data_IF_006166226210
#
_entry.id   IF_006166226210
#
_cell.length_a   1.000
_cell.length_b   1.000
_cell.length_c   1.000
_cell.angle_alpha   90.00
_cell.angle_beta   90.00
_cell.angle_gamma   90.00
#
_symmetry.space_group_name_H-M   'P 1'
#
loop_
_entity.id
_entity.type
_entity.pdbx_description
1 polymer ?
#
# COMPACT_ATOMS: atom_id res chain seq x y z
N UNK A 1 21.65 -11.65 -5.40
CA UNK A 1 20.58 -10.41 -5.62
C UNK A 1 19.25 -10.01 -6.96
N UNK A 2 18.24 -10.38 -5.90
CA UNK A 2 17.43 -10.08 -7.14
C UNK A 2 17.08 -8.62 -7.68
N UNK A 3 16.98 -7.90 -8.28
CA UNK A 3 16.58 -6.24 -7.94
C UNK A 3 14.58 -6.56 -8.02
N UNK A 4 14.73 -5.44 -6.94
CA UNK A 4 13.11 -5.60 -6.29
C UNK A 4 12.61 -4.47 -7.28
N UNK A 5 11.49 -5.10 -7.61
CA UNK A 5 10.91 -4.13 -8.10
C UNK A 5 10.47 -3.08 -7.69
N UNK A 6 10.62 -1.64 -9.21
CA UNK A 6 10.06 -0.71 -8.18
C UNK A 6 8.66 -0.30 -8.42
N UNK A 7 8.09 0.11 -7.34
CA UNK A 7 6.43 0.47 -6.54
C UNK A 7 6.19 1.17 -7.73
N UNK A 8 5.19 0.99 -8.39
CA UNK A 8 4.26 1.92 -9.04
C UNK A 8 3.30 3.08 -8.56
N UNK A 9 3.08 4.10 -8.48
CA UNK A 9 2.49 4.69 -7.82
C UNK A 9 1.66 5.73 -8.64
N UNK A 10 -0.02 5.89 -7.94
CA UNK A 10 -1.11 6.51 -8.74
C UNK A 10 -0.59 7.81 -9.33
N UNK A 11 -1.41 8.25 -10.07
CA UNK A 11 -0.69 9.27 -10.97
C UNK A 11 -2.07 10.28 -10.71
N UNK A 12 -1.30 10.86 -9.70
CA UNK A 12 -1.79 11.99 -9.14
C UNK A 12 -1.83 13.78 -9.77
N UNK A 13 -0.88 13.65 -10.83
CA UNK A 13 -0.51 14.61 -11.58
C UNK A 13 -1.55 14.50 -12.98
N UNK A 14 -2.03 13.11 -13.18
CA UNK A 14 -3.39 13.27 -14.21
C UNK A 14 -4.31 13.51 -13.67
N UNK A 15 -4.59 12.63 -12.61
CA UNK A 15 -5.90 13.17 -12.16
C UNK A 15 -6.50 14.18 -11.31
N UNK A 16 -4.69 15.19 -11.46
CA UNK A 16 -5.58 16.67 -10.45
C UNK A 16 -5.64 17.42 -11.77
N UNK A 17 -5.33 17.41 -12.84
CA UNK A 17 -5.05 18.15 -14.17
C UNK A 17 -6.43 18.00 -14.42
N UNK A 18 -7.37 16.58 -15.05
CA UNK A 18 -8.01 15.92 -14.78
C UNK A 18 -9.61 16.71 -14.61
N UNK A 19 -9.11 16.60 -13.25
CA UNK A 19 -10.09 17.46 -12.55
C UNK A 19 -10.14 18.82 -12.66
N UNK A 20 -9.35 19.43 -12.39
CA UNK A 20 -9.06 20.99 -12.62
C UNK A 20 -9.85 21.39 -14.36
N UNK A 21 -9.64 20.57 -15.10
CA UNK A 21 -10.38 21.10 -16.59
C UNK A 21 -11.53 21.16 -16.17
N UNK A 22 -12.22 19.85 -15.39
CA UNK A 22 -13.73 19.74 -15.25
C UNK A 22 -14.25 20.45 -14.40
N UNK A 23 -13.98 20.99 -13.04
CA UNK A 23 -14.36 21.96 -12.23
C UNK A 23 -14.17 23.44 -12.80
N UNK A 24 -13.35 24.01 -13.80
CA UNK A 24 -13.24 24.96 -14.63
C UNK A 24 -14.52 25.07 -15.21
N UNK A 25 -14.70 24.30 -16.40
CA UNK A 25 -16.01 24.17 -16.88
C UNK A 25 -17.11 24.24 -16.27
N UNK A 26 -17.16 23.61 -14.80
CA UNK A 26 -18.47 23.71 -13.74
C UNK A 26 -18.72 25.17 -13.06
N UNK A 27 -17.75 25.61 -12.79
CA UNK A 27 -17.25 27.31 -12.70
C UNK A 27 -17.92 28.24 -13.67
N UNK A 28 -17.55 28.31 -14.89
CA UNK A 28 -17.97 29.15 -15.65
C UNK A 28 -19.14 28.58 -15.88
N UNK A 29 -19.87 27.40 -15.89
CA UNK A 29 -21.40 27.32 -15.60
C UNK A 29 -22.06 27.64 -14.99
N UNK A 30 -21.81 27.81 -13.18
CA UNK A 30 -22.01 28.69 -12.32
C UNK A 30 -21.90 30.09 -12.31
N UNK A 31 -21.28 30.40 -12.71
CA UNK A 31 -21.20 31.90 -12.98
C UNK A 31 -22.17 31.94 -14.21
N UNK A 32 -22.21 31.65 -15.11
CA UNK A 32 -23.87 31.92 -15.87
C UNK A 32 -24.55 31.50 -15.27
N UNK A 33 -24.99 30.54 -14.68
CA UNK A 33 -26.33 30.25 -13.62
C UNK A 33 -26.79 31.32 -13.11
N UNK A 34 -25.59 32.44 -12.32
CA UNK A 34 -26.15 33.06 -11.12
C UNK A 34 -26.42 34.13 -11.76
N UNK A 35 -25.82 34.61 -13.14
CA UNK A 35 -25.92 35.95 -14.28
C UNK A 35 -27.61 35.81 -14.87
N UNK A 36 -27.66 34.37 -15.54
CA UNK A 36 -28.87 33.96 -15.98
C UNK A 36 -30.22 34.39 -14.93
N UNK A 37 -30.11 33.66 -13.63
CA UNK A 37 -31.01 33.87 -12.12
C UNK A 37 -31.13 35.48 -12.29
N UNK A 38 -30.21 35.97 -11.95
CA UNK A 38 -30.25 37.46 -11.91
C UNK A 38 -31.13 38.27 -12.50
N UNK A 39 -30.24 37.88 -14.03
CA UNK A 39 -31.26 38.52 -15.04
C UNK A 39 -32.60 38.52 -15.43
N UNK A 40 -33.42 37.05 -15.26
CA UNK A 40 -34.23 36.76 -15.93
C UNK A 40 -35.30 36.60 -14.86
N UNK A 41 -35.30 35.81 -13.36
CA UNK A 41 -36.14 34.81 -12.59
C UNK A 41 -35.96 35.99 -11.02
N UNK A 42 -34.79 36.70 -10.76
CA UNK A 42 -34.57 38.00 -9.52
C UNK A 42 -35.44 38.99 -9.85
N UNK A 43 -35.85 39.59 -10.87
CA UNK A 43 -36.36 40.92 -10.87
C UNK A 43 -37.96 40.43 -10.72
N UNK A 44 -38.48 39.36 -10.74
CA UNK A 44 -40.14 38.94 -11.13
C UNK A 44 -40.07 38.47 -9.62
N UNK A 45 -39.33 37.89 -8.76
CA UNK A 45 -39.12 37.68 -7.43
C UNK A 45 -39.94 38.99 -6.44
N UNK A 46 -38.81 39.93 -7.11
CA UNK A 46 -38.93 41.64 -6.45
C UNK A 46 -40.59 41.68 -6.50
N UNK A 47 -40.91 42.03 -7.60
CA UNK A 47 -42.69 42.41 -8.19
C UNK A 47 -43.24 41.23 -7.43
N UNK A 48 -42.92 40.23 -7.35
CA UNK A 48 -44.25 39.38 -6.47
C UNK A 48 -44.02 39.77 -4.74
N UNK A 49 -43.16 40.64 -4.47
CA UNK A 49 -43.68 40.84 -2.89
C UNK A 49 -44.65 42.46 -3.00
N UNK A 50 -44.53 43.17 -4.29
CA UNK A 50 -45.32 44.28 -5.00
C UNK A 50 -46.38 43.82 -4.97
N UNK A 51 -47.59 45.11 -5.20
CA UNK A 51 -48.90 44.11 -5.41
C UNK A 51 -49.50 43.62 -6.96
N UNK A 52 -48.14 43.90 -7.86
CA UNK A 52 -48.76 43.74 -9.25
C UNK A 52 -48.34 42.25 -9.85
N UNK A 53 -48.27 41.41 -9.06
CA UNK A 53 -47.96 40.49 -10.06
C UNK A 53 -48.31 39.52 -10.74
N UNK A 54 -47.98 38.91 -12.21
CA UNK A 54 -48.62 38.11 -12.94
C UNK A 54 -48.11 36.92 -13.07
N UNK A 55 -48.75 35.84 -12.45
CA UNK A 55 -47.99 34.22 -12.66
C UNK A 55 -46.99 34.04 -13.98
N UNK A 56 -47.69 34.66 -14.92
CA UNK A 56 -47.27 34.46 -16.82
C UNK A 56 -45.42 34.89 -17.02
N UNK A 57 -45.63 35.84 -16.36
CA UNK A 57 -44.06 37.07 -16.56
C UNK A 57 -43.30 36.20 -15.64
N UNK A 58 -43.31 35.04 -14.59
CA UNK A 58 -42.63 34.57 -13.59
C UNK A 58 -42.25 33.34 -14.45
N UNK A 59 -43.29 32.58 -14.78
CA UNK A 59 -42.95 31.67 -15.84
C UNK A 59 -42.12 31.86 -17.06
N UNK A 60 -41.97 33.00 -17.52
CA UNK A 60 -41.51 33.64 -18.70
C UNK A 60 -40.01 33.58 -18.47
N UNK A 61 -39.73 34.25 -17.31
CA UNK A 61 -38.60 34.69 -16.80
C UNK A 61 -37.80 33.24 -16.79
N UNK A 62 -38.29 32.06 -16.05
CA UNK A 62 -37.64 30.71 -15.67
C UNK A 62 -37.48 29.99 -16.90
N UNK A 63 -38.11 30.14 -18.12
CA UNK A 63 -38.07 29.84 -19.67
C UNK A 63 -36.54 30.27 -20.38
N UNK A 64 -37.10 31.59 -20.00
CA UNK A 64 -35.78 32.46 -20.82
C UNK A 64 -34.53 32.26 -20.02
N UNK A 65 -34.64 32.14 -18.77
CA UNK A 65 -33.27 31.72 -18.20
C UNK A 65 -32.84 30.41 -18.37
N UNK A 66 -33.53 29.09 -18.76
CA UNK A 66 -33.32 27.43 -19.03
C UNK A 66 -32.89 27.71 -20.16
N UNK A 67 -33.58 28.58 -21.66
CA UNK A 67 -33.29 28.05 -22.79
C UNK A 67 -31.88 29.00 -22.93
N UNK A 68 -31.16 29.84 -22.21
CA UNK A 68 -29.88 30.69 -22.24
C UNK A 68 -29.02 30.01 -21.60
N UNK A 69 -29.31 29.29 -20.31
CA UNK A 69 -28.46 28.13 -19.62
C UNK A 69 -27.93 27.01 -20.88
N UNK A 70 -28.80 26.61 -21.53
CA UNK A 70 -28.87 24.96 -22.03
C UNK A 70 -27.59 25.90 -23.30
N UNK A 71 -28.08 26.66 -24.28
CA UNK A 71 -26.97 27.61 -25.22
C UNK A 71 -25.55 27.76 -24.43
N UNK A 72 -25.79 27.87 -23.02
CA UNK A 72 -24.19 27.97 -22.69
C UNK A 72 -23.37 26.85 -22.08
N UNK A 73 -24.56 25.89 -21.52
CA UNK A 73 -23.72 24.23 -21.68
C UNK A 73 -23.32 23.66 -23.05
N UNK A 74 -24.02 24.04 -23.92
CA UNK A 74 -23.35 23.16 -25.16
C UNK A 74 -22.46 23.99 -25.82
N UNK A 75 -21.98 25.07 -25.36
CA UNK A 75 -20.65 25.91 -25.65
C UNK A 75 -19.76 25.31 -24.54
N UNK A 76 -19.81 25.26 -23.28
CA UNK A 76 -18.81 25.07 -22.56
C UNK A 76 -18.55 24.05 -22.06
N UNK A 77 -19.42 22.56 -22.13
CA UNK A 77 -19.63 21.57 -22.20
C UNK A 77 -19.00 20.93 -23.54
N UNK A 78 -18.86 21.37 -24.63
CA UNK A 78 -19.14 21.64 -25.68
C UNK A 78 -18.24 19.78 -26.45
N UNK A 79 -18.67 19.08 -27.10
CA UNK A 79 -18.01 17.62 -27.54
C UNK A 79 -16.95 17.65 -27.60
N UNK A 80 -15.96 19.04 -28.10
CA UNK A 80 -14.37 18.96 -28.69
C UNK A 80 -14.02 19.48 -27.02
N UNK A 81 -14.62 20.01 -25.96
CA UNK A 81 -13.88 20.42 -24.88
C UNK A 81 -13.83 19.19 -24.21
N UNK A 82 -14.82 18.43 -24.15
CA UNK A 82 -14.73 16.93 -23.25
C UNK A 82 -14.19 16.09 -23.65
N UNK A 83 -14.56 16.02 -25.06
CA UNK A 83 -13.26 15.08 -25.56
C UNK A 83 -11.75 15.31 -25.73
N UNK A 84 -11.23 16.99 -25.26
CA UNK A 84 -9.60 17.16 -25.51
C UNK A 84 -9.35 17.13 -23.51
N UNK A 85 -10.53 17.00 -22.30
CA UNK A 85 -10.14 17.35 -21.78
C UNK A 85 -10.18 15.28 -21.29
N UNK A 86 -10.89 14.78 -21.77
CA UNK A 86 -11.17 13.26 -21.82
C UNK A 86 -9.69 12.29 -22.45
N UNK A 87 -9.50 13.14 -23.95
CA UNK A 87 -8.30 12.41 -24.46
C UNK A 87 -6.83 12.75 -24.06
N UNK A 88 -6.64 13.75 -23.30
CA UNK A 88 -5.18 14.49 -22.50
C UNK A 88 -5.12 13.67 -21.34
N UNK A 89 -6.39 13.24 -20.81
CA UNK A 89 -6.13 12.52 -19.33
C UNK A 89 -6.03 11.19 -19.92
N UNK A 90 -6.79 10.61 -20.57
CA UNK A 90 -6.28 9.39 -20.97
C UNK A 90 -4.71 8.99 -21.66
N UNK A 91 -4.72 10.16 -22.18
CA UNK A 91 -2.75 9.86 -22.84
C UNK A 91 -2.01 10.22 -21.76
N UNK A 92 -2.43 10.80 -20.71
CA UNK A 92 -1.25 11.39 -19.56
C UNK A 92 -1.31 9.92 -18.59
N UNK A 93 -2.78 8.74 -18.79
CA UNK A 93 -2.42 7.65 -17.71
C UNK A 93 -1.65 6.62 -18.77
N UNK A 94 -1.94 7.01 -19.87
CA UNK A 94 -1.06 5.57 -21.14
C UNK A 94 0.54 5.87 -20.95
N UNK A 95 0.90 7.07 -20.46
CA UNK A 95 1.97 7.34 -20.19
C UNK A 95 2.98 7.11 -19.79
N UNK A 96 2.07 7.11 -18.22
CA UNK A 96 2.19 7.27 -17.31
C UNK A 96 2.78 5.79 -16.71
N UNK A 97 1.87 4.94 -17.42
CA UNK A 97 1.62 3.88 -17.06
C UNK A 97 2.66 3.06 -18.20
N UNK A 98 3.23 3.52 -19.21
CA UNK A 98 4.11 2.97 -19.92
C UNK A 98 5.49 3.01 -19.28
N UNK A 99 5.70 4.20 -18.43
CA UNK A 99 6.68 4.29 -18.30
C UNK A 99 7.14 3.35 -16.97
N UNK A 100 6.09 3.49 -16.46
CA UNK A 100 6.30 2.36 -14.91
C UNK A 100 6.63 1.14 -15.79
N UNK A 101 5.68 0.36 -16.32
CA UNK A 101 5.97 -1.01 -16.55
C UNK A 101 7.39 -1.00 -17.26
N UNK A 102 7.99 0.05 -18.24
CA UNK A 102 9.28 0.12 -18.55
C UNK A 102 10.03 -0.21 -17.40
N UNK A 103 9.87 0.40 -16.35
CA UNK A 103 11.03 0.46 -15.54
C UNK A 103 10.77 -1.10 -14.60
N UNK A 104 9.76 -1.21 -14.62
CA UNK A 104 9.22 -2.89 -13.78
C UNK A 104 10.31 -4.05 -14.80
N UNK A 105 9.87 -3.85 -16.11
CA UNK A 105 10.78 -4.65 -16.63
C UNK A 105 11.78 -4.80 -16.52
N UNK A 106 12.49 -3.42 -16.79
CA UNK A 106 14.12 -3.75 -17.00
C UNK A 106 14.77 -3.82 -15.51
N UNK A 107 13.86 -4.85 -14.57
CA UNK A 107 14.37 -5.57 -13.41
C UNK A 107 14.84 -6.91 -13.47
N UNK A 108 14.30 -7.49 -14.83
CA UNK A 108 14.32 -8.80 -15.28
C UNK A 108 15.04 -9.02 -16.92
N UNK A 109 15.26 -7.67 -17.15
CA UNK A 109 15.90 -7.63 -18.31
C UNK A 109 14.92 -7.90 -19.56
N UNK A 110 13.67 -7.41 -19.37
CA UNK A 110 12.50 -7.83 -20.36
C UNK A 110 11.88 -6.35 -20.91
N UNK A 111 12.25 -6.65 -22.20
CA UNK A 111 12.14 -5.49 -23.27
C UNK A 111 10.47 -5.26 -23.40
N UNK A 112 9.90 -4.32 -23.59
CA UNK A 112 8.73 -4.42 -23.61
C UNK A 112 8.24 -4.25 -25.63
N UNK A 113 8.21 -5.34 -25.91
CA UNK A 113 7.95 -5.47 -27.27
C UNK A 113 6.89 -4.15 -27.86
N UNK A 114 7.18 -3.57 -28.55
CA UNK A 114 6.12 -1.79 -28.89
C UNK A 114 5.38 -2.45 -29.27
N UNK A 115 4.48 -3.40 -29.87
CA UNK A 115 3.12 -3.80 -30.80
C UNK A 115 2.32 -3.97 -29.61
N UNK A 116 1.53 -2.81 -29.09
CA UNK A 116 0.14 -3.13 -28.05
C UNK A 116 -1.04 -2.87 -28.71
N UNK A 117 -1.55 -3.76 -30.30
CA UNK A 117 -2.81 -3.41 -31.13
C UNK A 117 -4.21 -3.17 -30.40
N UNK A 118 -4.42 -4.04 -29.16
CA UNK A 118 -5.59 -3.57 -28.01
C UNK A 118 -5.54 -2.21 -27.33
N UNK A 119 -4.49 -1.43 -27.73
CA UNK A 119 -4.18 -0.01 -26.91
C UNK A 119 -4.97 1.11 -27.63
N UNK A 120 -5.16 1.24 -29.01
CA UNK A 120 -5.93 2.06 -29.91
C UNK A 120 -7.39 2.11 -29.30
N UNK A 121 -7.84 0.77 -29.49
CA UNK A 121 -9.37 0.41 -29.14
C UNK A 121 -9.81 1.08 -27.68
N UNK A 122 -9.15 0.66 -26.36
CA UNK A 122 -8.78 0.52 -25.02
C UNK A 122 -8.86 2.36 -24.76
N UNK A 123 -8.10 2.51 -25.78
CA UNK A 123 -7.87 4.26 -25.47
C UNK A 123 -9.35 5.25 -26.07
N UNK A 124 -9.47 4.23 -26.99
CA UNK A 124 -10.73 5.32 -27.57
C UNK A 124 -11.84 4.83 -26.98
N UNK A 125 -12.34 3.57 -26.14
CA UNK A 125 -13.17 3.55 -25.30
C UNK A 125 -13.15 4.08 -24.04
N UNK A 126 -12.03 4.13 -23.48
CA UNK A 126 -11.81 5.36 -22.24
C UNK A 126 -12.23 6.58 -22.45
N UNK A 127 -11.63 6.85 -23.60
CA UNK A 127 -12.35 8.58 -24.07
C UNK A 127 -13.60 8.94 -23.77
N UNK A 128 -14.46 8.12 -24.65
CA UNK A 128 -15.58 8.25 -25.05
C UNK A 128 -16.69 7.60 -23.97
N UNK A 129 -16.36 6.80 -23.02
CA UNK A 129 -16.42 6.78 -21.30
C UNK A 129 -16.26 8.00 -20.77
N UNK A 130 -15.13 8.39 -21.05
CA UNK A 130 -15.20 9.63 -19.75
C UNK A 130 -15.70 11.27 -20.54
N UNK A 131 -16.14 11.15 -21.96
CA UNK A 131 -17.25 11.88 -22.33
C UNK A 131 -18.54 12.24 -21.70
N UNK A 132 -18.84 10.81 -21.38
CA UNK A 132 -20.20 10.37 -20.88
C UNK A 132 -20.11 10.73 -19.84
N UNK A 133 -18.92 10.39 -18.63
CA UNK A 133 -19.00 11.21 -17.76
C UNK A 133 -19.29 12.39 -17.22
N UNK A 134 -18.39 13.09 -18.15
CA UNK A 134 -18.70 14.84 -18.08
C UNK A 134 -19.78 15.40 -18.33
N UNK A 135 -20.31 14.27 -19.60
CA UNK A 135 -21.68 14.80 -19.91
C UNK A 135 -22.89 14.79 -18.91
N UNK A 136 -22.73 13.73 -17.82
CA UNK A 136 -23.62 13.45 -16.56
C UNK A 136 -23.55 14.11 -15.93
N UNK A 137 -22.11 14.93 -15.99
CA UNK A 137 -21.47 15.83 -14.61
C UNK A 137 -22.48 17.42 -14.91
N UNK A 138 -23.43 17.56 -15.81
CA UNK A 138 -23.54 19.00 -16.67
C UNK A 138 -25.15 18.77 -16.92
N UNK A 139 -25.48 17.60 -17.10
CA UNK A 139 -26.92 17.21 -16.84
C UNK A 139 -27.88 16.95 -15.70
N UNK A 140 -26.63 16.10 -14.36
CA UNK A 140 -27.90 16.34 -13.09
C UNK A 140 -27.22 17.70 -12.96
N UNK A 141 -26.25 18.64 -12.99
CA UNK A 141 -26.07 20.00 -12.54
C UNK A 141 -27.60 20.76 -13.15
N UNK A 142 -28.09 20.46 -14.41
CA UNK A 142 -28.91 21.03 -14.81
C UNK A 142 -30.68 20.80 -14.34
N UNK A 143 -30.79 19.24 -14.12
CA UNK A 143 -31.48 19.00 -13.07
C UNK A 143 -31.91 19.51 -11.72
N UNK A 144 -30.72 19.88 -11.53
CA UNK A 144 -30.27 20.30 -10.11
C UNK A 144 -30.96 21.41 -9.99
N UNK A 145 -30.16 22.62 -10.12
CA UNK A 145 -30.64 24.18 -10.90
C UNK A 145 -32.48 24.45 -10.81
N UNK A 146 -32.88 23.36 -11.71
CA UNK A 146 -34.18 23.55 -11.91
C UNK A 146 -35.23 23.02 -11.01
N UNK A 147 -34.52 22.22 -10.13
CA UNK A 147 -35.55 21.47 -8.74
C UNK A 147 -35.02 23.03 -7.73
N UNK A 148 -33.97 23.46 -7.48
CA UNK A 148 -33.82 24.68 -6.77
C UNK A 148 -34.32 25.74 -7.10
N UNK A 149 -34.53 26.03 -8.53
CA UNK A 149 -35.35 27.54 -8.78
C UNK A 149 -36.84 26.90 -8.23
N UNK A 150 -37.21 25.98 -8.96
CA UNK A 150 -39.05 25.79 -8.71
C UNK A 150 -39.72 25.54 -7.50
N UNK A 151 -38.32 24.85 -6.46
CA UNK A 151 -38.98 24.60 -5.16
C UNK A 151 -38.54 25.90 -4.48
N UNK A 152 -37.78 27.49 -4.45
CA UNK A 152 -37.57 28.14 -3.76
C UNK A 152 -38.93 29.33 -4.54
N UNK A 153 -39.40 29.12 -5.62
CA UNK A 153 -40.50 29.68 -6.10
C UNK A 153 -41.95 29.25 -5.08
N UNK A 154 -41.94 27.73 -4.75
CA UNK A 154 -42.87 27.07 -4.26
C UNK A 154 -42.92 27.17 -2.98
N UNK A 155 -41.98 27.85 -2.49
CA UNK A 155 -41.64 27.87 -0.67
C UNK A 155 -41.43 29.28 -0.33
N UNK A 156 -41.04 29.76 -1.19
CA UNK A 156 -41.61 31.31 -1.24
C UNK A 156 -40.07 32.13 -0.73
N UNK A 157 -39.08 31.03 -1.15
CA UNK A 157 -37.42 31.41 -0.57
C UNK A 157 -36.95 32.62 -1.04
N UNK A 158 -36.49 33.52 -0.26
CA UNK A 158 -35.27 34.72 -0.55
C UNK A 158 -34.65 34.81 -1.80
N UNK A 159 -34.52 36.05 -2.27
CA UNK A 159 -33.35 35.55 -3.87
C UNK A 159 -32.04 35.30 -3.49
N UNK A 160 -31.63 35.58 -2.01
CA UNK A 160 -30.17 35.42 -1.33
C UNK A 160 -30.14 34.09 -1.21
N UNK A 161 -31.28 33.45 -0.47
CA UNK A 161 -31.02 32.14 -0.29
C UNK A 161 -31.34 30.87 -1.55
N UNK A 162 -31.88 31.50 -2.63
CA UNK A 162 -31.99 30.46 -3.98
C UNK A 162 -30.29 30.65 -4.42
N UNK A 163 -29.79 31.95 -4.43
CA UNK A 163 -28.42 32.18 -5.14
C UNK A 163 -27.50 31.29 -4.25
N UNK A 164 -27.61 31.21 -3.00
CA UNK A 164 -26.88 30.44 -2.19
C UNK A 164 -27.34 28.55 -2.41
N UNK A 165 -28.43 28.11 -2.35
CA UNK A 165 -28.53 26.94 -2.95
C UNK A 165 -28.25 26.55 -4.46
N UNK A 166 -28.46 27.23 -5.44
CA UNK A 166 -27.31 27.64 -6.61
C UNK A 166 -25.79 27.31 -6.52
N UNK A 167 -25.16 27.90 -5.84
CA UNK A 167 -23.78 27.77 -5.71
C UNK A 167 -23.41 26.72 -4.90
N UNK A 168 -24.16 25.95 -4.04
CA UNK A 168 -24.36 24.78 -3.65
C UNK A 168 -23.82 24.09 -4.57
N UNK A 169 -25.10 23.75 -5.33
CA UNK A 169 -25.27 22.49 -6.79
C UNK A 169 -23.43 23.25 -7.46
N UNK A 170 -23.11 23.91 -7.84
CA UNK A 170 -21.61 24.36 -8.26
C UNK A 170 -20.72 23.25 -7.74
N UNK A 171 -20.69 23.73 -5.98
CA UNK A 171 -20.14 22.62 -5.45
C UNK A 171 -19.75 21.33 -5.21
N UNK A 172 -21.39 20.92 -5.34
CA UNK A 172 -21.40 19.08 -5.52
C UNK A 172 -21.04 18.61 -7.25
N UNK A 173 -20.90 19.57 -8.29
CA UNK A 173 -20.65 19.49 -9.34
C UNK A 173 -19.14 19.07 -9.49
N UNK A 174 -18.79 20.01 -8.73
CA UNK A 174 -16.97 19.74 -8.64
C UNK A 174 -16.73 18.53 -7.52
N UNK A 175 -17.04 18.31 -6.71
CA UNK A 175 -16.87 17.35 -5.53
C UNK A 175 -17.12 15.66 -6.56
N UNK A 176 -17.99 15.68 -7.64
CA UNK A 176 -18.14 14.87 -8.40
C UNK A 176 -17.35 14.63 -9.85
N UNK A 177 -17.30 16.11 -10.14
CA UNK A 177 -15.54 15.52 -10.93
C UNK A 177 -14.06 15.44 -10.28
N UNK A 178 -14.02 15.49 -8.75
CA UNK A 178 -12.70 15.45 -8.39
C UNK A 178 -13.04 13.79 -8.10
N UNK A 179 -14.29 13.07 -7.78
CA UNK A 179 -14.57 11.88 -7.49
C UNK A 179 -14.44 11.05 -8.99
N UNK A 180 -15.04 11.23 -10.24
CA UNK A 180 -14.57 10.99 -11.30
C UNK A 180 -13.19 11.07 -11.43
N UNK A 181 -12.22 11.72 -11.48
CA UNK A 181 -11.52 12.02 -11.83
C UNK A 181 -10.32 10.86 -11.25
N UNK A 182 -10.48 10.57 -9.95
CA UNK A 182 -9.70 9.61 -8.67
C UNK A 182 -9.40 8.08 -9.46
N UNK A 183 -11.45 7.90 -9.60
CA UNK A 183 -11.84 6.69 -10.16
C UNK A 183 -11.88 6.29 -11.32
N UNK A 184 -11.69 7.32 -11.89
CA UNK A 184 -11.07 6.68 -13.48
C UNK A 184 -9.76 6.99 -13.60
N UNK A 185 -8.77 7.49 -12.73
CA UNK A 185 -7.34 7.38 -13.10
C UNK A 185 -7.36 6.01 -12.44
N UNK A 186 -7.68 5.44 -11.50
CA UNK A 186 -7.06 4.13 -11.16
C UNK A 186 -7.77 3.24 -11.61
N UNK A 187 -9.07 3.07 -12.31
CA UNK A 187 -10.04 2.33 -13.14
C UNK A 187 -9.13 1.96 -14.25
N UNK A 188 -8.73 3.37 -14.79
CA UNK A 188 -7.87 3.17 -16.36
C UNK A 188 -6.56 2.23 -15.90
N UNK A 189 -5.78 2.89 -14.85
CA UNK A 189 -4.23 2.39 -14.70
C UNK A 189 -4.40 0.79 -14.39
N UNK A 190 -5.36 0.85 -13.52
CA UNK A 190 -5.05 -0.83 -13.27
C UNK A 190 -5.49 -2.10 -14.38
N UNK A 191 -6.49 -0.96 -15.22
CA UNK A 191 -6.50 -2.25 -16.69
C UNK A 191 -5.68 -2.09 -17.70
N UNK A 192 -4.53 -1.10 -17.97
CA UNK A 192 -4.16 -0.87 -18.68
C UNK A 192 -2.64 -1.80 -18.20
N UNK A 193 -2.44 -1.91 -16.83
CA UNK A 193 -1.44 -2.52 -16.27
C UNK A 193 -1.58 -4.04 -16.12
N UNK A 194 -2.84 -4.68 -16.06
CA UNK A 194 -3.27 -6.12 -15.96
C UNK A 194 -3.16 -6.37 -17.37
N UNK A 195 -3.20 -5.48 -18.84
CA UNK A 195 -3.37 -6.08 -19.86
C UNK A 195 -2.09 -5.96 -20.22
N UNK A 196 -0.89 -5.02 -19.92
CA UNK A 196 0.15 -5.40 -20.30
C UNK A 196 1.27 -6.09 -19.31
N UNK A 197 0.85 -6.56 -18.27
CA UNK A 197 1.37 -7.46 -17.48
C UNK A 197 1.25 -9.08 -18.10
N UNK A 198 -0.16 -9.26 -18.75
CA UNK A 198 -0.85 -10.49 -19.19
C UNK A 198 0.17 -10.71 -20.48
N UNK A 199 0.20 -9.64 -21.38
CA UNK A 199 0.70 -9.63 -22.95
C UNK A 199 2.38 -9.67 -22.56
N UNK A 200 2.56 -10.18 -21.61
CA UNK A 200 4.30 -10.43 -21.37
C UNK A 200 4.35 -11.57 -20.66
N UNK A 201 3.34 -12.21 -20.54
CA UNK A 201 3.46 -13.83 -19.48
C UNK A 201 3.06 -13.50 -17.90
N UNK A 202 2.92 -12.14 -17.62
CA UNK A 202 3.15 -12.11 -16.11
C UNK A 202 1.17 -12.94 -15.44
N UNK A 203 0.96 -13.12 -14.72
CA UNK A 203 -0.17 -13.78 -14.08
C UNK A 203 -0.17 -13.93 -13.40
N UNK A 204 0.18 -13.48 -12.46
CA UNK A 204 0.36 -12.86 -10.47
C UNK A 204 0.56 -11.62 -10.77
N UNK A 205 0.35 -10.70 -9.77
CA UNK A 205 0.73 -9.49 -9.10
C UNK A 205 0.40 -9.11 -7.07
N UNK A 206 1.06 -8.69 -6.45
CA UNK A 206 1.04 -8.39 -5.33
C UNK A 206 0.43 -7.18 -5.57
N UNK A 207 -0.78 -7.29 -4.41
CA UNK A 207 -1.85 -5.53 -4.55
C UNK A 207 -1.12 -4.46 -3.43
N UNK A 208 -0.33 -3.42 -3.71
CA UNK A 208 0.03 -2.42 -3.30
C UNK A 208 -1.19 -1.21 -2.90
N UNK A 209 -1.30 -0.83 -1.86
CA UNK A 209 -2.49 0.54 -1.60
C UNK A 209 -1.75 1.50 -1.43
N UNK A 210 -1.96 3.11 -1.36
CA UNK A 210 -1.31 3.93 -1.39
C UNK A 210 -0.89 4.52 -0.06
N UNK A 211 -0.77 3.31 0.92
CA UNK A 211 0.34 3.82 2.45
C UNK A 211 -0.35 4.76 2.94
N UNK A 212 -1.49 5.64 2.97
CA UNK A 212 -2.14 6.96 3.34
C UNK A 212 -3.09 6.60 4.58
N UNK A 213 -3.58 7.98 5.10
CA UNK A 213 -5.00 7.28 6.22
C UNK A 213 -6.19 7.09 5.33
N UNK A 214 -6.66 7.23 4.23
CA UNK A 214 -7.00 7.71 3.27
C UNK A 214 -7.84 6.13 2.57
N UNK A 215 -7.00 5.18 3.05
CA UNK A 215 -7.02 3.83 2.42
C UNK A 215 -8.01 3.09 3.40
N UNK A 216 -9.12 2.14 2.86
CA UNK A 216 -10.12 1.60 3.33
C UNK A 216 -9.37 0.01 4.22
N UNK A 217 -9.79 0.29 4.79
CA UNK A 217 -9.46 -1.33 5.75
C UNK A 217 -9.73 -2.24 5.02
N UNK A 218 -10.40 -2.75 3.99
CA UNK A 218 -10.54 -3.55 3.21
C UNK A 218 -9.55 -3.69 2.20
N UNK A 219 -9.06 -2.52 2.03
CA UNK A 219 -7.56 -2.46 0.71
C UNK A 219 -6.37 -2.74 1.64
N UNK A 220 -6.36 -2.28 3.10
CA UNK A 220 -5.33 -2.41 3.60
C UNK A 220 -4.41 -3.58 3.38
N UNK A 221 -6.01 -4.80 3.80
CA UNK A 221 -6.15 -6.36 4.29
C UNK A 221 -5.25 -6.96 2.85
N UNK A 222 -5.81 -6.29 1.78
CA UNK A 222 -4.88 -6.67 0.38
C UNK A 222 -3.69 -6.51 0.46
N UNK A 223 -3.03 -5.80 0.51
CA UNK A 223 -1.57 -5.04 0.42
C UNK A 223 -0.93 -5.89 1.02
N UNK A 224 0.38 -6.40 -0.06
CA UNK A 224 1.41 -7.19 0.54
C UNK A 224 0.66 -8.68 -0.05
N UNK A 225 -0.48 -9.20 -0.55
CA UNK A 225 -0.97 -10.28 -0.60
C UNK A 225 -0.97 -10.29 -2.26
N UNK A 226 -0.90 -11.98 -2.68
CA UNK A 226 -0.71 -11.78 -3.74
C UNK A 226 -1.55 -12.49 -4.74
N UNK A 227 -1.86 -12.34 -5.75
CA UNK A 227 -3.22 -12.64 -6.66
C UNK A 227 -3.34 -12.57 -8.40
N UNK A 228 -3.87 -14.16 -9.11
CA UNK A 228 -3.72 -13.98 -10.21
C UNK A 228 -4.64 -13.08 -10.89
N UNK A 229 -4.14 -12.29 -11.95
CA UNK A 229 -5.12 -11.36 -12.86
C UNK A 229 -6.52 -12.23 -13.74
N UNK A 230 -6.57 -13.67 -13.66
CA UNK A 230 -7.31 -14.56 -13.75
C UNK A 230 -8.71 -14.73 -12.44
N UNK A 231 -8.45 -14.71 -11.36
CA UNK A 231 -8.67 -14.64 -10.56
C UNK A 231 -8.57 -13.53 -9.13
N UNK A 232 -9.07 -11.78 -9.72
CA UNK A 232 -8.68 -11.20 -8.69
C UNK A 232 -9.41 -11.41 -7.30
N UNK A 233 -9.10 -10.58 -6.16
CA UNK A 233 -9.65 -10.59 -4.65
C UNK A 233 -11.45 -9.64 -4.96
N UNK A 234 -12.16 -10.48 -3.90
CA UNK A 234 -13.44 -9.90 -3.78
C UNK A 234 -13.20 -8.96 -3.13
N UNK A 235 -13.93 -7.54 -3.17
CA UNK A 235 -14.06 -6.30 -2.57
C UNK A 235 -15.48 -5.56 -2.66
N UNK A 236 -16.32 -6.04 -1.61
CA UNK A 236 -17.67 -5.53 -1.75
C UNK A 236 -18.68 -6.48 -2.38
N UNK A 237 -18.08 -7.71 -3.10
CA UNK A 237 -19.50 -8.69 -3.57
C UNK A 237 -18.66 -8.57 -4.91
N UNK A 238 -17.84 -7.85 -5.67
CA UNK A 238 -16.96 -7.94 -6.72
C UNK A 238 -15.34 -7.97 -6.99
N UNK A 239 -15.08 -8.91 -7.79
CA UNK A 239 -13.91 -9.09 -8.59
C UNK A 239 -13.41 -7.86 -9.11
N UNK A 240 -12.62 -7.43 -8.39
CA UNK A 240 -11.69 -6.49 -8.33
C UNK A 240 -10.18 -6.20 -8.95
N UNK A 241 -9.77 -5.52 -9.38
CA UNK A 241 -8.25 -5.52 -9.50
C UNK A 241 -7.35 -3.88 -8.80
N UNK A 242 -6.88 -3.61 -8.79
CA UNK A 242 -6.24 -2.82 -8.00
C UNK A 242 -6.28 -1.31 -9.01
N UNK A 243 -7.24 -0.63 -8.11
CA UNK A 243 -7.87 1.10 -8.88
C UNK A 243 -9.43 0.96 -9.56
N UNK A 244 -10.06 -0.38 -9.25
CA UNK A 244 -11.26 -0.41 -10.05
C UNK A 244 -12.27 -0.61 -9.10
N UNK A 245 -11.99 -0.24 -8.09
CA UNK A 245 -13.18 -0.36 -6.77
C UNK A 245 -13.21 1.43 -6.80
N UNK A 246 -14.61 1.78 -5.68
CA UNK A 246 -14.77 2.98 -5.83
C UNK A 246 -13.83 4.21 -5.68
N UNK A 247 -12.88 5.04 -6.39
CA UNK A 247 -12.00 5.86 -5.87
C UNK A 247 -11.02 5.41 -5.36
N UNK A 248 -10.26 4.35 -5.58
CA UNK A 248 -9.12 3.03 -5.60
C UNK A 248 -8.27 3.94 -6.60
N UNK A 249 -6.99 4.15 -5.05
CA UNK A 249 -6.06 4.76 -5.60
C UNK A 249 -4.51 3.06 -5.47
N UNK A 250 -5.44 1.79 -5.24
CA UNK A 250 -3.91 1.00 -5.53
C UNK A 250 -3.52 0.38 -7.01
N UNK A 251 -2.79 -0.27 -6.82
CA UNK A 251 -1.64 -0.98 -7.56
C UNK A 251 -1.59 -1.65 -7.72
N UNK A 252 -1.17 -2.56 -8.96
CA UNK A 252 -0.70 -3.56 -9.14
C UNK A 252 1.12 -3.74 -9.16
N UNK A 253 1.51 -4.65 -8.69
CA UNK A 253 3.02 -4.58 -8.80
C UNK A 253 3.20 -6.26 -9.62
N UNK A 254 3.95 -6.23 -10.53
CA UNK A 254 4.34 -7.66 -10.91
C UNK A 254 4.92 -8.80 -10.27
N UNK A 255 4.50 -10.17 -9.87
CA UNK A 255 5.41 -11.52 -9.41
C UNK A 255 5.69 -12.00 -10.87
N UNK A 256 6.75 -12.04 -10.38
CA UNK A 256 7.60 -13.20 -11.76
C UNK A 256 8.24 -14.62 -11.15
N UNK A 257 7.98 -15.37 -11.77
CA UNK A 257 8.30 -16.90 -11.96
C UNK A 257 9.29 -17.43 -10.46
N UNK A 258 10.21 -16.83 -10.74
CA UNK A 258 11.30 -17.08 -9.90
C UNK A 258 10.89 -16.82 -8.48
N UNK A 259 9.72 -15.59 -8.68
CA UNK A 259 9.35 -15.09 -7.09
C UNK A 259 7.82 -15.85 -6.74
N UNK A 260 7.68 -16.56 -7.61
CA UNK A 260 5.51 -17.55 -7.12
C UNK A 260 6.48 -18.73 -6.95
N UNK A 261 7.94 -19.30 -7.24
CA UNK A 261 8.57 -20.50 -6.45
C UNK A 261 9.11 -20.45 -5.51
N UNK A 262 9.44 -19.21 -4.74
CA UNK A 262 9.63 -18.96 -3.54
C UNK A 262 8.41 -18.16 -2.81
N UNK A 263 6.86 -18.15 -3.22
CA UNK A 263 5.61 -17.36 -2.11
C UNK A 263 5.20 -18.48 -2.10
N UNK A 264 5.03 -19.59 -3.27
CA UNK A 264 4.15 -20.52 -3.04
C UNK A 264 4.65 -21.63 -2.23
N UNK A 265 6.33 -21.86 -1.91
CA UNK A 265 7.18 -22.43 -0.89
C UNK A 265 6.50 -21.89 0.47
N UNK A 266 6.40 -20.78 0.42
CA UNK A 266 5.67 -19.87 1.66
C UNK A 266 4.48 -19.81 2.37
N UNK A 267 3.84 -20.13 0.92
CA UNK A 267 2.29 -20.19 1.38
C UNK A 267 1.94 -21.49 1.79
N UNK A 268 2.38 -22.48 1.37
CA UNK A 268 2.16 -23.67 1.76
C UNK A 268 2.35 -24.16 3.15
N UNK A 269 3.30 -23.28 3.44
CA UNK A 269 3.98 -23.48 4.59
C UNK A 269 3.27 -22.66 6.14
N UNK A 270 2.68 -21.53 5.41
CA UNK A 270 2.02 -21.12 6.05
C UNK A 270 0.35 -21.69 6.71
N UNK A 271 -0.09 -22.30 5.55
CA UNK A 271 -1.16 -23.18 5.32
C UNK A 271 -1.31 -24.31 6.19
N UNK A 272 -0.17 -25.06 6.40
CA UNK A 272 0.00 -26.29 7.08
C UNK A 272 0.51 -25.75 8.13
N UNK A 273 1.01 -24.77 8.51
CA UNK A 273 0.61 -23.86 9.84
C UNK A 273 -0.56 -23.49 10.66
N UNK A 274 -1.32 -23.60 9.85
CA UNK A 274 -2.94 -23.02 10.53
C UNK A 274 -3.42 -24.28 10.96
N UNK A 275 -3.22 -25.54 10.44
CA UNK A 275 -4.09 -26.39 10.70
C UNK A 275 -2.99 -27.79 11.95
N UNK A 276 -1.39 -27.56 12.21
CA UNK A 276 -0.75 -28.09 13.15
C UNK A 276 -1.32 -27.59 14.01
N UNK A 277 -1.42 -26.33 14.40
CA UNK A 277 -1.70 -25.09 15.81
C UNK A 277 -2.73 -26.05 16.23
N UNK A 278 -4.04 -26.11 15.45
CA UNK A 278 -5.39 -26.04 16.19
C UNK A 278 -5.44 -27.82 16.85
N UNK A 279 -4.86 -28.73 15.84
CA UNK A 279 -4.33 -29.89 16.50
C UNK A 279 -3.69 -30.09 17.39
N UNK A 280 -2.89 -29.51 17.92
CA UNK A 280 -1.67 -29.73 19.23
C UNK A 280 -2.06 -29.00 20.22
N UNK A 281 -3.26 -27.50 20.52
CA UNK A 281 -4.01 -27.20 21.12
C UNK A 281 -5.45 -28.02 21.79
N UNK A 282 -5.41 -29.13 20.83
CA UNK A 282 -6.22 -30.05 21.02
C UNK A 282 -6.20 -31.12 22.54
N UNK A 283 -4.74 -31.45 21.94
CA UNK A 283 -4.03 -32.98 22.59
C UNK A 283 -3.51 -32.45 23.14
N UNK A 284 -2.34 -31.85 23.76
CA UNK A 284 -1.98 -31.40 25.06
C UNK A 284 -1.23 -30.16 25.68
N UNK A 285 -2.31 -29.57 25.77
CA UNK A 285 -2.99 -28.41 26.43
C UNK A 285 -1.68 -27.93 27.24
N UNK A 286 -1.21 -28.28 28.62
CA UNK A 286 -0.68 -28.17 29.37
C UNK A 286 1.43 -27.93 28.71
N UNK A 287 2.09 -28.57 28.20
CA UNK A 287 3.09 -28.54 27.30
C UNK A 287 2.93 -27.54 26.71
N UNK A 288 2.27 -26.72 26.31
CA UNK A 288 1.85 -26.06 25.26
C UNK A 288 1.90 -24.66 26.21
N UNK A 289 1.18 -24.32 27.09
CA UNK A 289 1.43 -23.28 28.07
C UNK A 289 2.88 -23.15 28.89
N UNK A 290 3.44 -24.08 29.46
CA UNK A 290 4.54 -23.90 29.89
C UNK A 290 5.74 -23.56 29.18
N UNK A 291 6.00 -24.15 27.81
CA UNK A 291 6.65 -23.91 26.97
C UNK A 291 6.82 -22.65 26.38
N UNK A 292 5.10 -21.98 25.90
CA UNK A 292 4.93 -20.12 25.82
C UNK A 292 5.66 -18.88 27.08
N UNK A 293 4.98 -20.11 28.25
CA UNK A 293 5.83 -18.61 29.46
C UNK A 293 7.14 -18.81 29.44
N UNK A 294 8.12 -20.06 29.02
CA UNK A 294 9.61 -19.57 28.83
C UNK A 294 9.93 -18.71 27.92
N UNK A 295 9.61 -19.38 26.61
CA UNK A 295 9.62 -17.98 25.20
C UNK A 295 9.46 -16.71 25.17
N UNK A 296 7.94 -16.64 25.87
CA UNK A 296 7.61 -15.16 25.97
C UNK A 296 8.42 -14.46 27.58
N UNK A 297 8.87 -15.46 28.36
CA UNK A 297 10.05 -14.49 29.25
C UNK A 297 11.55 -14.32 28.66
N UNK A 298 11.57 -15.13 27.73
CA UNK A 298 12.90 -14.53 27.00
C UNK A 298 12.55 -14.04 25.90
N UNK A 299 11.58 -13.99 25.62
CA UNK A 299 11.32 -12.60 24.43
C UNK A 299 11.66 -11.20 24.99
N UNK A 300 10.41 -11.45 26.45
CA UNK A 300 10.68 -9.66 26.98
C UNK A 300 11.76 -9.48 27.73
N UNK A 301 12.87 -10.41 27.98
CA UNK A 301 14.15 -10.32 28.29
C UNK A 301 15.30 -9.62 27.18
N UNK A 302 14.71 -10.15 26.16
CA UNK A 302 15.89 -9.91 25.33
C UNK A 302 15.21 -8.24 24.32
N UNK A 303 13.52 -8.22 24.58
CA UNK A 303 13.21 -6.81 23.86
C UNK A 303 13.61 -5.67 24.78
N UNK A 304 13.22 -5.79 26.23
CA UNK A 304 13.32 -4.73 26.91
C UNK A 304 14.91 -4.31 27.14
N UNK A 305 16.23 -4.84 26.79
CA UNK A 305 17.51 -4.26 26.84
C UNK A 305 17.53 -3.98 25.24
N UNK A 306 17.35 -4.21 24.16
CA UNK A 306 17.40 -3.68 23.05
C UNK A 306 16.48 -2.28 22.47
N UNK A 307 15.69 -2.16 23.08
CA UNK A 307 14.39 -1.79 22.67
C UNK A 307 14.51 0.12 22.48
N UNK A 308 15.21 0.18 23.80
CA UNK A 308 15.66 1.60 24.74
C UNK A 308 17.05 2.33 23.66
N UNK A 309 17.91 1.29 23.06
CA UNK A 309 19.27 1.80 22.35
C UNK A 309 18.42 1.44 20.39
N UNK A 310 17.32 1.27 20.24
CA UNK A 310 16.65 1.45 18.71
C UNK A 310 15.19 1.80 18.52
N UNK A 311 14.99 3.01 19.23
CA UNK A 311 13.39 3.65 18.96
C UNK A 311 12.89 4.01 17.92
N UNK A 312 14.06 3.67 16.98
CA UNK A 312 12.68 3.95 15.43
C UNK A 312 12.56 2.65 15.15
N UNK A 313 13.00 1.75 15.77
CA UNK A 313 12.95 -0.06 15.50
C UNK A 313 11.31 -0.08 15.66
N UNK A 314 10.10 -0.58 15.08
CA UNK A 314 8.93 -1.03 15.49
C UNK A 314 9.28 -2.23 16.15
N UNK A 315 9.46 -2.15 17.42
CA UNK A 315 8.97 -3.83 18.39
C UNK A 315 7.70 -3.85 18.34
N UNK A 316 6.82 -3.22 18.20
CA UNK A 316 4.75 -3.29 18.54
C UNK A 316 4.81 -4.39 17.30
N UNK A 317 5.43 -4.85 16.00
CA UNK A 317 4.62 -6.06 15.55
C UNK A 317 5.86 -6.79 15.04
N UNK A 318 6.84 -6.71 16.29
CA UNK A 318 7.84 -8.30 16.57
C UNK A 318 6.79 -8.90 16.97
N UNK A 319 6.50 -10.62 16.63
CA UNK A 319 5.35 -11.70 16.68
C UNK A 319 6.70 -12.43 16.68
N UNK A 320 7.03 -12.64 18.36
CA UNK A 320 7.38 -14.06 18.73
C UNK A 320 6.56 -15.02 18.81
N UNK A 321 6.09 -15.51 17.69
CA UNK A 321 4.37 -16.71 17.62
C UNK A 321 5.21 -17.57 18.50
N UNK A 322 4.78 -17.77 19.41
CA UNK A 322 5.08 -19.21 20.32
C UNK A 322 4.47 -20.59 19.76
N UNK A 323 4.47 -21.01 18.43
CA UNK A 323 3.57 -21.93 17.59
C UNK A 323 4.76 -22.59 16.26
N UNK A 324 5.13 -23.22 16.47
CA UNK A 324 5.15 -24.90 16.12
C UNK A 324 5.83 -26.00 16.82
N UNK A 325 5.17 -26.82 17.44
CA UNK A 325 5.62 -28.13 17.68
C UNK A 325 4.97 -29.06 16.30
N UNK A 326 6.20 -29.88 15.57
CA UNK A 326 6.11 -30.30 14.55
C UNK A 326 5.90 -31.90 15.08
N UNK A 327 4.89 -32.39 14.66
CA UNK A 327 5.29 -34.14 14.35
C UNK A 327 5.67 -34.75 13.46
N UNK A 328 6.99 -34.80 13.73
CA UNK A 328 8.00 -35.83 13.26
C UNK A 328 8.31 -36.67 14.39
N UNK A 329 7.96 -37.92 14.49
CA UNK A 329 7.85 -38.81 15.53
C UNK A 329 8.26 -38.17 16.53
N UNK A 330 7.06 -38.13 17.35
CA UNK A 330 6.65 -37.67 19.14
C UNK A 330 7.76 -36.23 19.67
N UNK A 331 8.22 -36.19 19.58
CA UNK A 331 9.01 -35.03 20.47
C UNK A 331 9.51 -34.21 19.92
N UNK A 332 9.05 -33.10 19.05
CA UNK A 332 9.40 -31.68 18.78
C UNK A 332 8.84 -30.51 18.88
N UNK A 333 9.38 -29.62 19.71
CA UNK A 333 8.60 -28.02 19.81
C UNK A 333 9.69 -27.24 19.11
N UNK A 334 9.19 -26.10 18.11
CA UNK A 334 9.90 -25.19 17.72
C UNK A 334 9.57 -23.99 17.80
N UNK A 335 10.26 -22.96 17.52
CA UNK A 335 10.00 -21.19 18.07
C UNK A 335 10.39 -20.61 16.22
N UNK A 336 9.46 -20.10 16.06
CA UNK A 336 9.26 -18.86 14.90
C UNK A 336 9.12 -17.81 15.35
N UNK A 337 10.54 -16.84 15.11
CA UNK A 337 10.36 -15.11 15.29
C UNK A 337 9.85 -14.76 13.89
N UNK A 338 8.66 -14.17 13.63
CA UNK A 338 8.38 -13.41 12.31
C UNK A 338 8.26 -11.92 12.52
N UNK A 339 8.90 -10.97 11.84
CA UNK A 339 9.05 -10.14 11.42
C UNK A 339 8.45 -9.25 10.26
N UNK A 340 7.47 -8.68 10.19
CA UNK A 340 6.96 -8.43 9.05
C UNK A 340 6.45 -9.45 7.84
N UNK A 341 6.37 -10.48 8.28
CA UNK A 341 6.02 -11.82 7.63
C UNK A 341 7.40 -12.25 6.90
N UNK A 342 8.38 -11.83 7.24
CA UNK A 342 9.79 -12.81 7.12
C UNK A 342 9.77 -13.47 8.09
N UNK A 343 10.06 -14.60 7.91
CA UNK A 343 10.58 -15.84 8.97
C UNK A 343 11.68 -15.67 9.14
N UNK A 344 12.18 -15.27 10.56
CA UNK A 344 14.04 -15.20 10.78
C UNK A 344 14.31 -16.44 11.39
N UNK A 345 13.43 -17.02 12.75
CA UNK A 345 13.84 -18.35 13.28
C UNK A 345 12.72 -19.59 12.78
N UNK A 346 13.43 -20.29 12.42
CA UNK A 346 13.02 -21.90 12.57
C UNK A 346 14.05 -23.27 13.50
N UNK A 347 13.80 -23.55 14.42
CA UNK A 347 14.50 -24.11 14.95
C UNK A 347 13.85 -25.26 16.08
N UNK A 348 13.60 -26.22 14.93
CA UNK A 348 12.94 -27.70 15.76
C UNK A 348 13.55 -28.08 17.22
N UNK A 349 12.84 -28.05 18.59
CA UNK A 349 13.44 -28.34 19.71
C UNK A 349 12.86 -29.36 20.06
N UNK A 350 13.31 -30.51 20.96
CA UNK A 350 12.43 -31.32 21.64
C UNK A 350 11.50 -31.11 22.84
N UNK A 351 11.69 -31.81 24.24
CA UNK A 351 11.15 -31.06 25.01
C UNK A 351 11.99 -29.66 25.90
N UNK A 352 11.68 -29.03 26.75
CA UNK A 352 12.19 -28.15 27.20
C UNK A 352 14.09 -28.40 27.85
N UNK A 353 14.20 -29.84 27.93
CA UNK A 353 15.48 -30.21 28.31
C UNK A 353 15.85 -30.42 27.05
N UNK A 354 15.55 -31.32 25.84
CA UNK A 354 16.44 -31.55 25.11
C UNK A 354 16.51 -30.08 23.83
N UNK A 355 15.46 -29.28 24.28
CA UNK A 355 15.67 -27.76 23.46
C UNK A 355 17.45 -27.27 24.54
N UNK A 356 17.47 -27.50 25.44
CA UNK A 356 18.60 -26.55 26.20
C UNK A 356 20.32 -27.73 25.92
N UNK A 357 19.67 -28.81 25.54
CA UNK A 357 20.56 -30.13 25.13
C UNK A 357 21.03 -29.87 23.63
N UNK A 358 19.93 -29.19 22.68
CA UNK A 358 20.45 -28.94 21.46
C UNK A 358 21.26 -27.27 21.13
N UNK A 359 20.84 -26.70 21.69
CA UNK A 359 21.18 -25.37 22.18
C UNK A 359 23.05 -25.46 22.53
N UNK A 360 23.01 -26.31 23.46
CA UNK A 360 24.26 -26.67 24.22
C UNK A 360 25.33 -27.07 23.12
N UNK A 361 24.49 -27.91 22.12
CA UNK A 361 25.23 -28.95 21.34
C UNK A 361 25.66 -27.91 20.38
N UNK A 362 25.00 -27.33 19.47
CA UNK A 362 25.07 -26.01 18.32
C UNK A 362 25.53 -25.36 19.17
N UNK A 363 26.04 -24.55 19.59
CA UNK A 363 26.94 -23.97 20.53
C UNK A 363 28.67 -24.29 20.75
N UNK A 364 28.55 -25.85 20.73
CA UNK A 364 29.73 -26.82 20.29
C UNK A 364 30.12 -26.96 18.94
N UNK A 365 29.41 -27.05 18.45
CA UNK A 365 29.90 -26.93 16.78
C UNK A 365 29.36 -26.28 16.08
N UNK A 366 29.75 -24.65 16.92
CA UNK A 366 29.99 -23.67 16.16
C UNK A 366 29.13 -22.56 15.46
N UNK A 367 28.06 -23.05 15.59
CA UNK A 367 26.78 -22.70 14.88
C UNK A 367 26.03 -21.27 15.23
N UNK A 368 26.54 -21.31 16.73
CA UNK A 368 26.14 -19.96 17.78
C UNK A 368 27.19 -19.89 18.89
N UNK A 369 27.31 -18.52 19.28
CA UNK A 369 28.67 -18.63 20.08
C UNK A 369 28.51 -18.79 21.94
N UNK A 370 29.35 -19.80 22.34
CA UNK A 370 28.93 -20.37 23.57
C UNK A 370 28.80 -18.99 24.49
N UNK A 371 27.36 -18.78 25.12
CA UNK A 371 27.88 -17.95 25.95
C UNK A 371 27.34 -18.72 27.35
N UNK A 372 27.86 -17.58 28.55
CA UNK A 372 27.52 -18.08 29.64
C UNK A 372 25.99 -17.86 29.73
N UNK A 373 25.08 -17.69 29.11
CA UNK A 373 23.52 -17.63 29.33
C UNK A 373 23.41 -18.16 28.69
N UNK A 374 23.60 -19.43 27.95
CA UNK A 374 23.35 -20.31 27.04
C UNK A 374 21.99 -21.09 27.25
N UNK A 375 21.31 -20.79 26.16
CA UNK A 375 19.90 -21.03 26.04
C UNK A 375 18.67 -20.19 25.08
N UNK A 376 17.78 -19.91 25.40
CA UNK A 376 16.75 -19.64 24.67
C UNK A 376 16.68 -17.98 24.19
N UNK A 377 17.24 -17.26 25.17
CA UNK A 377 17.59 -15.62 25.19
C UNK A 377 18.40 -15.86 24.15
N UNK A 378 19.63 -16.50 23.80
CA UNK A 378 20.22 -16.06 22.72
C UNK A 378 19.86 -16.29 21.84
N UNK A 379 19.07 -17.06 21.38
CA UNK A 379 18.49 -17.44 20.05
C UNK A 379 17.56 -16.21 19.54
N UNK A 380 16.96 -15.94 20.75
CA UNK A 380 15.90 -14.46 20.60
C UNK A 380 16.94 -13.35 20.15
N UNK A 381 17.40 -13.17 21.08
CA UNK A 381 18.49 -11.82 20.74
C UNK A 381 19.15 -12.13 19.34
N UNK A 382 19.47 -13.09 19.03
CA UNK A 382 20.06 -13.07 17.55
C UNK A 382 19.55 -12.75 17.03
N UNK A 383 18.21 -13.01 17.05
CA UNK A 383 17.14 -13.40 15.61
C UNK A 383 16.55 -11.73 15.71
N UNK A 384 16.00 -11.25 16.82
CA UNK A 384 15.88 -9.47 16.55
C UNK A 384 17.14 -8.66 16.33
N UNK A 385 18.30 -9.53 16.10
CA UNK A 385 19.18 -9.10 15.68
C UNK A 385 19.32 -8.69 14.20
N UNK A 386 18.73 -9.46 13.45
CA UNK A 386 17.99 -9.68 12.17
C UNK A 386 16.83 -8.47 11.98
N UNK A 387 15.91 -8.52 12.90
CA UNK A 387 14.42 -7.36 12.73
C UNK A 387 15.36 -6.42 12.87
N UNK A 388 16.57 -6.25 13.48
CA UNK A 388 16.74 -4.63 13.97
C UNK A 388 17.70 -4.25 12.37
N UNK A 389 18.36 -5.31 11.98
CA UNK A 389 19.54 -4.76 10.42
C UNK A 389 18.20 -4.63 9.59
N UNK A 390 17.28 -4.80 9.48
CA UNK A 390 16.60 -4.76 8.50
C UNK A 390 16.04 -3.74 8.44
N UNK A 391 15.24 -3.28 9.67
CA UNK A 391 15.02 -1.93 9.95
C UNK A 391 15.58 -0.63 10.23
N UNK A 392 16.47 -0.80 10.34
CA UNK A 392 17.45 0.42 10.07
C UNK A 392 18.29 0.22 8.82
N UNK A 393 18.73 -0.70 8.52
CA UNK A 393 19.75 -0.95 7.34
C UNK A 393 19.11 -1.51 6.46
N UNK A 394 18.17 -0.81 5.65
CA UNK A 394 17.63 -2.04 4.49
C UNK A 394 18.16 -1.86 3.36
N UNK A 395 18.82 -3.57 3.43
CA UNK A 395 19.70 -4.51 2.53
C UNK A 395 20.83 -3.42 1.91
N UNK A 396 20.97 -2.76 1.75
CA UNK A 396 22.41 -1.94 0.90
C UNK A 396 22.62 -0.50 0.92
N UNK A 397 22.85 -0.35 2.44
CA UNK A 397 23.52 0.90 2.88
C UNK A 397 25.48 0.96 2.78
N UNK A 398 25.58 1.42 1.78
CA UNK A 398 27.18 1.19 0.78
C UNK A 398 27.85 1.78 1.89
N UNK A 399 27.62 3.00 2.43
CA UNK A 399 28.71 2.94 3.82
C UNK A 399 28.72 2.53 4.72
N UNK A 400 27.58 1.79 5.42
CA UNK A 400 27.39 1.00 6.60
C UNK A 400 28.31 0.20 5.89
N UNK A 401 28.16 -0.68 4.98
CA UNK A 401 28.55 -2.13 4.48
C UNK A 401 30.00 -1.85 4.66
N UNK A 402 30.74 0.01 4.05
CA UNK A 402 32.15 0.11 3.66
C UNK A 402 32.26 -0.11 5.35
N UNK A 403 32.08 0.94 6.68
CA UNK A 403 32.10 1.19 7.27
C UNK A 403 32.50 -0.15 8.41
N UNK A 404 31.47 -1.17 8.05
CA UNK A 404 31.54 -2.13 8.52
C UNK A 404 32.57 -3.33 8.19
N UNK A 405 32.89 -3.23 7.18
CA UNK A 405 33.71 -4.14 6.10
C UNK A 405 35.27 -3.50 6.54
N UNK A 406 35.19 -2.20 6.91
CA UNK A 406 36.68 -1.37 7.43
C UNK A 406 36.79 -2.20 8.82
N UNK A 407 35.56 -1.97 9.72
CA UNK A 407 35.76 -2.22 10.94
C UNK A 407 35.91 -4.14 11.40
N UNK A 408 35.42 -4.76 10.49
CA UNK A 408 35.72 -6.29 10.65
C UNK A 408 37.08 -6.61 9.75
N UNK A 409 37.67 -5.75 9.00
CA UNK A 409 38.82 -6.05 8.09
C UNK A 409 40.02 -5.80 8.91
N UNK A 410 39.89 -5.02 9.61
CA UNK A 410 41.04 -4.20 10.33
C UNK A 410 41.06 -5.28 11.97
N UNK A 411 40.02 -5.66 12.24
CA UNK A 411 40.40 -6.38 13.28
C UNK A 411 40.36 -8.31 12.89
N UNK A 412 41.77 -8.45 13.62
CA UNK A 412 41.69 -9.86 13.69
C UNK A 412 40.77 -10.65 14.16
N UNK A 413 39.81 -10.58 13.40
CA UNK A 413 38.62 -11.78 13.16
C UNK A 413 38.94 -13.28 13.61
N UNK A 414 40.20 -13.69 13.21
CA UNK A 414 40.61 -14.73 12.80
C UNK A 414 41.15 -15.01 14.70
N UNK A 415 41.03 -13.94 15.48
CA UNK A 415 41.60 -14.54 17.08
C UNK A 415 40.93 -14.64 17.96
N UNK A 416 39.77 -13.72 17.45
CA UNK A 416 38.65 -13.06 18.86
C UNK A 416 37.39 -13.89 18.64
N UNK A 417 36.77 -14.31 17.24
CA UNK A 417 35.36 -14.69 16.49
C UNK A 417 36.05 -16.52 15.83
N UNK A 418 37.32 -16.93 15.91
CA UNK A 418 38.16 -18.01 15.60
C UNK A 418 37.83 -19.13 16.66
N UNK A 419 37.57 -18.92 17.85
CA UNK A 419 37.04 -19.55 18.63
C UNK A 419 35.66 -20.34 18.54
N UNK A 420 34.92 -19.60 17.98
CA UNK A 420 33.45 -19.45 17.93
C UNK A 420 32.55 -19.79 16.54
N UNK A 421 33.29 -20.09 15.47
CA UNK A 421 32.85 -20.36 14.12
C UNK A 421 33.53 -21.07 12.97
N UNK A 422 33.24 -21.45 11.93
CA UNK A 422 34.29 -22.02 10.75
C UNK A 422 34.35 -20.37 10.10
N UNK A 423 35.78 -20.69 9.36
CA UNK A 423 35.77 -19.62 7.84
C UNK A 423 34.74 -19.27 7.21
N UNK A 424 34.46 -20.19 6.80
CA UNK A 424 33.22 -20.11 5.38
C UNK A 424 31.85 -19.18 5.57
N UNK A 425 31.42 -19.87 6.99
CA UNK A 425 30.07 -19.08 7.16
C UNK A 425 30.33 -17.87 7.08
N UNK A 426 30.77 -16.80 8.06
CA UNK A 426 30.23 -15.09 8.14
C UNK A 426 31.16 -14.30 7.25
N UNK A 427 32.21 -14.73 6.37
CA UNK A 427 32.48 -13.76 5.35
C UNK A 427 31.77 -14.30 3.98
N UNK A 428 30.88 -14.77 3.85
CA UNK A 428 29.64 -14.21 3.06
C UNK A 428 28.30 -13.62 3.59
N UNK A 429 28.52 -13.66 4.69
CA UNK A 429 26.51 -13.40 5.55
C UNK A 429 26.92 -12.53 6.37
N UNK A 430 27.00 -11.19 6.43
CA UNK A 430 27.33 -10.08 7.23
C UNK A 430 26.45 -9.51 8.24
N UNK A 431 25.04 -10.02 7.90
CA UNK A 431 23.90 -10.04 8.57
C UNK A 431 23.58 -11.34 9.78
N UNK A 432 24.26 -12.44 9.73
CA UNK A 432 24.82 -13.42 11.06
C UNK A 432 26.10 -12.60 11.61
N UNK A 433 26.99 -12.19 11.28
CA UNK A 433 28.17 -10.99 12.22
C UNK A 433 27.39 -10.02 13.32
N UNK A 434 26.17 -9.38 12.34
CA UNK A 434 25.62 -7.80 13.01
C UNK A 434 24.74 -8.74 14.24
N UNK A 435 23.92 -9.72 13.68
CA UNK A 435 23.17 -10.80 14.86
C UNK A 435 23.46 -11.18 15.62
N UNK A 436 24.67 -11.87 15.46
CA UNK A 436 25.45 -12.26 17.22
C UNK A 436 26.25 -11.30 17.50
N UNK A 437 26.68 -10.32 17.32
CA UNK A 437 26.96 -9.14 17.82
C UNK A 437 26.26 -8.25 18.97
N UNK A 438 24.64 -8.00 18.28
CA UNK A 438 23.40 -8.17 19.24
C UNK A 438 23.28 -8.63 20.14
N UNK A 439 23.45 -10.05 19.71
CA UNK A 439 23.26 -11.22 21.03
C UNK A 439 24.27 -10.70 22.15
N UNK A 440 25.50 -10.96 21.46
CA UNK A 440 26.47 -11.17 22.93
C UNK A 440 26.71 -9.29 23.37
N UNK A 441 26.22 -8.16 22.80
CA UNK A 441 26.00 -7.31 23.67
C UNK A 441 24.64 -7.53 24.51
N UNK A 442 23.86 -7.66 24.30
CA UNK A 442 22.48 -7.58 24.81
C UNK A 442 22.72 -8.63 26.38
N UNK A 443 23.06 -9.63 25.84
CA UNK A 443 23.32 -10.79 27.02
C UNK A 443 24.17 -10.01 27.83
N UNK A 444 25.04 -9.17 27.53
CA UNK A 444 26.41 -8.91 28.88
C UNK A 444 27.82 -9.64 28.18
N UNK A 445 27.84 -10.22 27.37
CA UNK A 445 29.01 -10.97 27.29
C UNK A 445 29.71 -10.45 25.67
N UNK A 446 29.71 -8.47 25.83
CA UNK A 446 30.41 -8.43 24.63
C UNK A 446 31.38 -8.23 24.41
N UNK A 447 32.09 -8.35 23.40
CA UNK A 447 33.58 -8.50 23.19
C UNK A 447 33.98 -6.96 22.18
N UNK A 448 35.28 -6.52 22.33
CA UNK A 448 35.19 -5.72 21.72
C UNK A 448 35.17 -5.05 20.44
N UNK A 449 34.64 -6.35 19.78
CA UNK A 449 34.29 -6.40 18.03
C UNK A 449 32.83 -6.22 18.35
N UNK A 450 31.81 -7.03 19.52
CA UNK A 450 30.57 -6.21 19.08
C UNK A 450 30.02 -5.48 19.86
N UNK A 451 31.03 -4.84 20.24
CA UNK A 451 30.73 -3.35 21.26
C UNK A 451 30.53 -2.57 20.08
N UNK A 452 31.63 -2.99 19.23
CA UNK A 452 31.54 -1.58 17.97
C UNK A 452 30.70 -1.76 16.92
N UNK A 453 30.66 -3.36 16.70
CA UNK A 453 29.38 -2.95 15.64
C UNK A 453 28.04 -2.69 15.65
N UNK A 454 27.85 -3.07 17.30
CA UNK A 454 26.30 -2.24 18.10
C UNK A 454 26.60 -0.92 18.03
N UNK A 455 27.76 -0.49 18.57
CA UNK A 455 27.88 0.79 18.22
C UNK A 455 27.73 1.53 16.65
N UNK A 456 28.56 1.13 15.81
CA UNK A 456 28.37 1.55 14.58
C UNK A 456 26.84 1.41 14.20
N UNK A 457 26.02 0.35 14.71
CA UNK A 457 24.61 0.50 14.51
C UNK A 457 23.72 1.30 15.12
N UNK A 458 24.24 1.50 16.39
CA UNK A 458 23.19 2.57 17.09
C UNK A 458 23.78 4.24 16.71
N UNK A 459 25.08 4.37 15.94
CA UNK A 459 25.13 5.80 15.46
C UNK A 459 24.73 5.77 14.07
N UNK A 460 24.65 4.92 13.06
CA UNK A 460 23.61 4.86 12.14
C UNK A 460 22.35 4.81 12.10
N UNK A 461 21.85 4.71 12.97
CA UNK A 461 20.20 4.48 13.79
C UNK A 461 19.90 5.57 14.05
N UNK A 462 21.09 6.35 14.62
CA UNK A 462 20.20 7.97 15.14
C UNK A 462 20.62 9.24 13.62
N UNK A 463 21.13 8.73 12.31
CA UNK A 463 21.40 9.22 11.78
C UNK A 463 20.11 9.48 10.87
#
# INVERSE_FOLDING_TARGET
>A
MAKKVPITRFPDAATVSYSLAIEKMVNELGLETIKLFDKHVAPQLTIRQDADYTEDGLFDGIKKMFLSLKNKVSKIFSTASSERAASTFVKNINRFNRHNIEQQMKVKGIDLVANEPWLKDFLHTKITDNVGYIKTIHEDYFESIENVVNEGLKSGSSIKTIREQLMGEVEISKNKAQFIAVDQAGSILGQMTAQRHQNIGIVKFEWYDSADERVRKSHKKLSGETFSYSDPPDVNGRKVLPGEDYRCRCVAIPVFDDEEEELETQASFLKNRKEINENIQQNNPDISTEFRDYVSTATEYALDRVRTDFPKVDFENVIVDNGLFVEYDEEFTGIAAYFRRTLYINTSFGSIQKTQEFIAQSAEEGMFVKTKQGGMQQVIAHELGHAIEEQLIGIRNVDFQSELHELVKNYKIREQLSEYAEEEYFYGNHMELLSEAIALHYLGESTVLSEKIVKLMKDYAKR
#
